data_IF_320763267882
#
_entry.id   IF_320763267882
#
_cell.length_a   1.000
_cell.length_b   1.000
_cell.length_c   1.000
_cell.angle_alpha   90.00
_cell.angle_beta   90.00
_cell.angle_gamma   90.00
#
_symmetry.space_group_name_H-M   'P 1'
#
loop_
_entity.id
_entity.type
_entity.pdbx_description
1 polymer ?
#
# COMPACT_ATOMS: atom_id res chain seq x y z
N UNK A 1 -8.48 -22.62 -8.07
CA UNK A 1 -7.58 -21.37 -9.12
C UNK A 1 -8.37 -21.19 -10.35
N UNK A 2 -9.42 -20.19 -10.58
CA UNK A 2 -10.39 -19.81 -11.68
C UNK A 2 -11.15 -20.73 -11.96
N UNK A 3 -11.13 -22.31 -11.84
CA UNK A 3 -11.55 -23.79 -12.02
C UNK A 3 -12.10 -23.76 -13.67
N UNK A 4 -11.08 -22.96 -14.52
CA UNK A 4 -11.01 -23.20 -16.17
C UNK A 4 -12.14 -21.54 -16.63
N UNK A 5 -13.28 -20.79 -15.81
CA UNK A 5 -13.87 -19.85 -16.32
C UNK A 5 -12.41 -18.85 -16.80
N UNK A 6 -13.55 -18.25 -17.99
CA UNK A 6 -13.13 -17.18 -18.95
C UNK A 6 -13.27 -15.75 -18.46
N UNK A 7 -12.73 -14.95 -18.93
CA UNK A 7 -12.32 -13.32 -18.75
C UNK A 7 -14.24 -12.97 -18.67
N UNK A 8 -14.64 -13.29 -19.62
CA UNK A 8 -16.37 -12.75 -19.43
C UNK A 8 -17.25 -13.10 -18.66
N UNK A 9 -16.87 -14.52 -18.14
CA UNK A 9 -17.65 -15.46 -17.07
C UNK A 9 -17.35 -15.07 -15.69
N UNK A 10 -16.53 -14.47 -15.68
CA UNK A 10 -15.74 -14.44 -14.26
C UNK A 10 -16.48 -12.62 -14.12
N UNK A 11 -15.92 -11.74 -15.12
CA UNK A 11 -16.71 -10.46 -15.38
C UNK A 11 -18.35 -10.32 -15.05
N UNK A 12 -19.69 -11.20 -16.15
CA UNK A 12 -20.66 -11.76 -15.70
C UNK A 12 -20.49 -12.24 -13.95
N UNK A 13 -20.47 -13.05 -13.54
CA UNK A 13 -20.59 -13.58 -12.34
C UNK A 13 -20.42 -12.03 -10.96
N UNK A 14 -19.21 -11.47 -11.23
CA UNK A 14 -19.43 -10.36 -10.58
C UNK A 14 -20.22 -9.24 -10.61
N UNK A 15 -20.39 -8.84 -11.74
CA UNK A 15 -21.31 -7.83 -12.11
C UNK A 15 -23.10 -7.92 -11.95
N UNK A 16 -23.21 -9.55 -12.34
CA UNK A 16 -24.92 -10.17 -12.30
C UNK A 16 -25.25 -10.58 -10.94
N UNK A 17 -24.21 -11.78 -10.34
CA UNK A 17 -24.37 -12.29 -9.17
C UNK A 17 -24.16 -11.44 -7.99
N UNK A 18 -23.05 -10.94 -7.98
CA UNK A 18 -22.53 -9.59 -6.86
C UNK A 18 -22.66 -8.68 -7.00
N UNK A 19 -23.36 -8.45 -7.67
CA UNK A 19 -24.38 -6.90 -8.27
C UNK A 19 -22.88 -5.57 -8.13
N UNK A 20 -21.35 -5.71 -8.36
CA UNK A 20 -20.70 -4.93 -8.52
C UNK A 20 -20.73 -3.90 -10.17
N UNK A 21 -20.42 -2.75 -9.13
CA UNK A 21 -20.15 -1.65 -10.59
C UNK A 21 -19.89 -1.72 -11.42
N UNK A 22 -20.00 -2.13 -12.85
CA UNK A 22 -19.43 -2.67 -14.20
C UNK A 22 -17.79 -2.41 -14.07
N UNK A 23 -17.57 -0.96 -14.20
CA UNK A 23 -16.28 -0.71 -13.83
C UNK A 23 -15.24 -1.27 -12.79
N UNK A 24 -16.15 -1.66 -11.71
CA UNK A 24 -15.18 -2.27 -10.59
C UNK A 24 -15.29 -3.95 -10.92
N UNK A 25 -15.78 -4.50 -11.44
CA UNK A 25 -16.73 -5.94 -11.83
C UNK A 25 -15.28 -5.91 -13.22
N UNK A 26 -15.17 -5.57 -14.16
CA UNK A 26 -14.02 -5.06 -15.15
C UNK A 26 -12.67 -5.09 -14.42
N UNK A 27 -12.23 -4.28 -13.94
CA UNK A 27 -11.02 -4.07 -12.84
C UNK A 27 -10.71 -4.87 -12.26
N UNK A 28 -11.92 -5.70 -11.25
CA UNK A 28 -11.12 -6.89 -10.90
C UNK A 28 -10.67 -7.91 -11.69
N UNK A 29 -11.73 -8.16 -12.62
CA UNK A 29 -11.45 -9.21 -13.39
C UNK A 29 -9.97 -9.06 -14.14
N UNK A 30 -9.80 -8.33 -14.76
CA UNK A 30 -8.61 -7.59 -15.78
C UNK A 30 -6.94 -7.48 -14.73
N UNK A 31 -7.65 -7.30 -13.05
CA UNK A 31 -6.18 -7.61 -12.53
C UNK A 31 -6.24 -8.72 -12.04
N UNK A 32 -7.35 -9.98 -12.21
CA UNK A 32 -7.32 -11.37 -11.97
C UNK A 32 -5.91 -11.96 -13.03
N UNK A 33 -6.86 -11.78 -14.47
CA UNK A 33 -6.43 -12.57 -15.70
C UNK A 33 -4.65 -11.54 -16.44
N UNK A 34 -4.86 -10.79 -16.13
CA UNK A 34 -3.99 -9.94 -16.64
C UNK A 34 -2.90 -8.85 -15.80
N UNK A 35 -3.27 -8.58 -14.61
CA UNK A 35 -2.65 -7.80 -13.52
C UNK A 35 -1.35 -8.54 -12.89
N UNK A 36 -0.94 -9.91 -13.13
CA UNK A 36 -0.68 -10.76 -12.22
C UNK A 36 -1.11 -11.42 -10.55
N UNK A 37 -2.61 -10.87 -10.62
CA UNK A 37 -3.78 -11.22 -10.33
C UNK A 37 -3.49 -11.47 -8.81
N UNK A 38 -4.02 -11.97 -8.07
CA UNK A 38 -3.71 -12.44 -6.19
C UNK A 38 -2.41 -12.19 -5.96
N UNK A 39 -1.31 -12.86 -6.87
CA UNK A 39 0.00 -13.26 -6.15
C UNK A 39 0.49 -11.37 -5.78
N UNK A 40 -0.05 -10.51 -6.67
CA UNK A 40 0.01 -9.10 -6.65
C UNK A 40 -0.27 -8.14 -5.69
N UNK A 41 -1.78 -8.34 -5.42
CA UNK A 41 -2.54 -8.17 -4.77
C UNK A 41 -2.13 -8.70 -2.68
N UNK A 42 -1.33 -9.66 -2.89
CA UNK A 42 -1.26 -10.52 -1.48
C UNK A 42 0.20 -9.45 -1.33
N UNK A 43 1.16 -9.45 -2.08
CA UNK A 43 1.92 -8.59 -1.98
C UNK A 43 2.14 -7.18 -2.01
N UNK A 44 1.36 -6.61 -2.10
CA UNK A 44 0.80 -5.52 -1.64
C UNK A 44 0.34 -4.76 -0.37
N UNK A 45 -0.48 -5.82 0.44
CA UNK A 45 -0.82 -5.71 1.30
C UNK A 45 -0.37 -6.31 2.57
N UNK A 46 0.52 -7.36 2.13
CA UNK A 46 1.83 -7.53 3.28
C UNK A 46 2.74 -6.47 3.18
N UNK A 47 2.84 -5.73 1.96
CA UNK A 47 3.81 -4.66 2.22
C UNK A 47 3.38 -3.09 2.94
N UNK A 48 2.09 -2.81 3.03
CA UNK A 48 0.64 -2.42 3.87
C UNK A 48 1.43 -2.51 5.26
N UNK A 49 0.90 -3.74 5.44
CA UNK A 49 0.63 -4.37 6.72
C UNK A 49 2.01 -4.27 7.44
N UNK A 50 3.41 -4.32 6.90
CA UNK A 50 4.68 -3.92 7.04
C UNK A 50 5.27 -2.36 7.18
N UNK A 51 4.49 -1.74 6.41
CA UNK A 51 4.75 0.10 6.52
C UNK A 51 3.61 0.19 8.58
N UNK A 52 2.40 -0.55 8.30
CA UNK A 52 1.50 0.16 9.44
C UNK A 52 2.06 -0.31 10.74
N UNK A 53 3.00 -1.52 10.74
CA UNK A 53 3.97 -1.98 11.70
C UNK A 53 5.05 -1.27 11.92
N UNK A 54 5.82 -1.25 10.93
CA UNK A 54 6.72 0.29 11.14
C UNK A 54 6.53 1.40 11.72
N UNK A 55 5.38 1.81 11.23
CA UNK A 55 5.01 3.34 11.77
C UNK A 55 4.95 3.02 12.88
N UNK A 56 3.73 2.17 13.43
CA UNK A 56 3.44 2.07 14.95
C UNK A 56 4.51 1.34 15.89
N UNK A 57 5.76 1.02 15.41
CA UNK A 57 6.69 0.75 16.05
C UNK A 57 7.86 2.22 16.06
N UNK A 58 7.64 3.67 15.86
CA UNK A 58 7.86 4.91 15.70
C UNK A 58 8.48 5.34 14.84
N UNK A 59 9.16 4.30 13.57
CA UNK A 59 9.31 4.19 12.48
C UNK A 59 9.40 5.34 11.33
N UNK A 60 10.22 5.99 10.88
CA UNK A 60 9.89 7.42 10.03
C UNK A 60 9.87 7.11 8.99
N UNK A 61 8.93 7.86 7.40
CA UNK A 61 9.03 7.04 6.18
C UNK A 61 9.99 7.88 5.42
N UNK A 62 10.61 9.38 5.76
CA UNK A 62 11.61 9.74 5.36
C UNK A 62 13.07 8.54 5.01
N UNK A 63 13.64 8.00 5.26
CA UNK A 63 14.68 6.95 5.18
C UNK A 63 13.92 6.06 3.92
N UNK A 64 12.61 5.38 3.37
CA UNK A 64 11.97 5.07 2.93
C UNK A 64 12.16 5.44 1.26
N UNK A 65 12.64 7.02 1.64
CA UNK A 65 12.39 8.10 -0.10
C UNK A 65 13.78 8.12 -0.75
N UNK A 66 14.67 7.45 0.16
CA UNK A 66 16.08 7.62 -1.01
C UNK A 66 15.94 6.38 -1.79
N UNK A 67 15.42 5.71 -1.58
CA UNK A 67 15.31 5.00 -3.17
C UNK A 67 14.22 3.47 -3.24
N UNK A 68 15.04 2.19 -3.69
CA UNK A 68 14.25 1.09 -3.15
C UNK A 68 14.63 0.51 -1.96
N UNK A 69 14.08 1.13 -0.92
CA UNK A 69 14.49 0.69 0.67
C UNK A 69 12.91 0.19 1.07
N UNK A 70 13.22 -0.60 2.34
CA UNK A 70 12.27 -1.59 2.97
C UNK A 70 12.71 -1.09 4.15
N UNK A 71 11.92 -1.09 5.31
CA UNK A 71 11.81 -1.03 6.56
C UNK A 71 12.87 -1.72 7.71
N UNK A 72 13.68 -2.74 7.03
CA UNK A 72 14.84 -3.06 7.76
C UNK A 72 15.94 -3.03 7.19
N UNK A 73 15.94 -2.44 6.01
CA UNK A 73 17.03 -1.19 5.24
C UNK A 73 17.90 0.21 6.34
N UNK A 74 16.59 0.23 6.80
CA UNK A 74 16.33 2.10 7.63
C UNK A 74 18.06 1.90 8.37
N UNK A 75 18.01 1.01 9.64
CA UNK A 75 19.35 1.19 10.04
C UNK A 75 20.20 1.29 8.82
N UNK A 76 20.36 0.50 8.09
CA UNK A 76 22.08 0.89 7.12
C UNK A 76 21.82 2.13 6.89
N UNK A 77 20.29 2.61 6.11
CA UNK A 77 20.52 3.88 5.02
C UNK A 77 20.72 5.20 6.47
N UNK A 78 20.37 4.90 7.24
CA UNK A 78 20.48 5.99 8.42
C UNK A 78 22.11 5.74 8.57
N UNK A 79 22.62 4.99 9.00
CA UNK A 79 24.24 4.85 8.93
C UNK A 79 25.04 5.56 7.94
N UNK A 80 24.59 4.91 6.77
CA UNK A 80 25.07 5.63 5.54
C UNK A 80 25.22 7.17 5.27
N UNK A 81 23.85 7.84 5.76
CA UNK A 81 23.47 9.48 5.63
C UNK A 81 24.76 9.78 6.88
N UNK A 82 24.40 9.06 8.20
CA UNK A 82 25.23 9.41 8.92
C UNK A 82 26.91 9.99 8.70
N UNK A 83 27.12 9.02 7.95
CA UNK A 83 28.94 9.23 7.60
C UNK A 83 28.91 9.68 6.14
N UNK A 84 28.06 10.52 6.06
CA UNK A 84 27.86 11.22 4.78
C UNK A 84 28.24 10.40 3.08
N UNK A 85 28.31 9.12 3.41
CA UNK A 85 28.47 8.00 2.09
C UNK A 85 26.77 8.37 0.69
N UNK A 86 26.03 8.73 1.77
CA UNK A 86 24.35 8.48 1.23
C UNK A 86 24.26 10.08 1.25
N UNK A 87 23.02 10.59 0.32
CA UNK A 87 22.50 11.67 0.88
C UNK A 87 21.61 11.98 0.99
N UNK A 88 20.67 13.26 1.45
CA UNK A 88 19.59 12.63 1.77
C UNK A 88 18.37 12.86 0.36
N UNK A 89 16.99 12.48 0.75
CA UNK A 89 16.53 11.67 -0.30
C UNK A 89 15.78 12.97 -1.34
N UNK A 90 16.65 12.85 -2.40
CA UNK A 90 16.44 14.40 -3.43
C UNK A 90 15.02 14.87 -3.65
N UNK A 91 14.08 14.10 -3.56
CA UNK A 91 12.56 14.28 -3.60
C UNK A 91 11.51 13.51 -2.56
N UNK A 92 10.74 14.57 -1.98
CA UNK A 92 9.53 14.03 -0.79
C UNK A 92 8.37 13.62 -1.44
N UNK A 93 7.29 12.41 -1.42
CA UNK A 93 6.09 12.66 -2.02
C UNK A 93 5.01 13.90 -1.56
N UNK A 94 4.35 14.70 -2.54
CA UNK A 94 3.73 15.88 -2.37
C UNK A 94 2.89 15.93 -0.70
N UNK A 95 2.82 14.17 -0.44
CA UNK A 95 1.65 14.11 0.91
C UNK A 95 2.55 14.50 1.91
N UNK A 96 3.81 14.34 2.16
CA UNK A 96 4.72 14.86 3.25
C UNK A 96 5.02 16.13 3.71
N UNK A 97 4.33 17.26 2.60
CA UNK A 97 3.94 18.66 3.54
C UNK A 97 2.59 19.02 3.36
N UNK A 98 1.61 18.07 3.33
CA UNK A 98 0.01 18.21 3.29
C UNK A 98 -0.19 17.70 4.75
N UNK A 99 -0.83 19.24 5.50
CA UNK A 99 -0.87 18.96 7.25
C UNK A 99 -1.74 17.57 7.25
N UNK A 100 -3.21 17.72 6.47
CA UNK A 100 -3.87 16.75 6.13
C UNK A 100 -3.44 15.29 6.07
N UNK A 101 -2.65 15.06 5.76
CA UNK A 101 -1.91 13.85 5.54
C UNK A 101 -1.04 13.53 6.23
N UNK A 102 -0.11 14.24 7.11
CA UNK A 102 0.64 14.46 8.34
C UNK A 102 -0.11 13.49 9.44
N UNK A 103 -1.26 14.92 9.74
CA UNK A 103 -2.21 14.38 10.59
C UNK A 103 -2.23 12.39 10.59
N UNK A 104 -2.75 12.36 9.55
CA UNK A 104 -3.02 11.02 9.30
C UNK A 104 -2.47 9.99 9.59
N UNK A 105 -0.75 10.46 9.03
CA UNK A 105 0.26 9.55 9.55
C UNK A 105 0.49 9.49 10.81
N UNK A 106 0.18 10.72 11.80
CA UNK A 106 0.42 10.43 13.40
C UNK A 106 -0.10 9.45 13.56
N UNK A 107 -1.91 9.59 13.22
CA UNK A 107 -3.13 8.83 13.23
C UNK A 107 -2.60 7.02 13.51
N UNK A 108 -1.65 6.97 12.11
CA UNK A 108 -1.55 5.25 11.72
C UNK A 108 -0.29 4.60 12.91
N UNK A 109 0.54 5.90 13.83
CA UNK A 109 1.12 5.53 14.47
C UNK A 109 0.66 4.77 15.81
N UNK A 110 -0.78 4.86 15.99
CA UNK A 110 -1.27 3.95 17.34
C UNK A 110 -1.98 2.92 17.13
N UNK A 111 -1.20 1.82 16.28
CA UNK A 111 -1.07 0.53 16.25
C UNK A 111 -2.53 0.20 15.21
N UNK A 112 -2.37 1.02 14.01
CA UNK A 112 -3.78 0.83 13.33
C UNK A 112 -3.52 -0.41 12.53
N UNK A 113 -4.63 -1.18 12.05
CA UNK A 113 -4.95 -2.59 11.53
C UNK A 113 -5.11 -2.27 10.19
N UNK A 114 -4.97 -2.88 9.26
CA UNK A 114 -5.51 -2.67 7.75
C UNK A 114 -7.38 -2.08 7.95
N UNK A 115 -7.88 -3.15 8.62
CA UNK A 115 -9.17 -2.73 8.83
C UNK A 115 -9.60 -1.54 9.25
N UNK A 116 -8.79 -1.05 9.98
CA UNK A 116 -9.05 0.87 10.65
C UNK A 116 -9.33 1.94 9.43
N UNK A 117 -8.08 1.12 8.46
CA UNK A 117 -8.54 2.19 7.64
C UNK A 117 -9.57 1.87 6.68
N UNK A 118 -10.26 1.01 6.70
CA UNK A 118 -11.51 1.01 6.06
C UNK A 118 -12.55 2.03 7.52
N UNK A 119 -12.36 2.23 8.31
CA UNK A 119 -13.57 3.45 9.30
C UNK A 119 -13.41 4.48 8.35
N UNK A 120 -14.19 5.09 7.27
CA UNK A 120 -14.29 6.64 7.41
C UNK A 120 -14.65 7.42 8.08
N UNK A 121 -14.28 8.40 9.07
CA UNK A 121 -14.49 9.47 9.78
C UNK A 121 -15.81 9.77 8.66
N UNK A 122 -17.31 9.51 9.39
CA UNK A 122 -17.91 10.22 9.01
C UNK A 122 -17.35 12.13 9.44
N UNK A 123 -17.58 12.86 7.79
CA UNK A 123 -17.73 14.50 7.98
C UNK A 123 -19.47 14.66 7.66
#
# INVERSE_FOLDING_TARGET
MLDGASFLETFRELHRSHHFALRVAFNVTMRIYRGGGFTKDAVYLRGLCRILEYLAGGGDLEPLFVGKIAPRHVAIIRELQWRKVLSDPPLTPRYMTRPDALARLEGLRQSTTVLDLLKRKQQ
#
